data_IF_174047556449
#
_entry.id   IF_174047556449
#
_cell.length_a   1.000
_cell.length_b   1.000
_cell.length_c   1.000
_cell.angle_alpha   90.00
_cell.angle_beta   90.00
_cell.angle_gamma   90.00
#
_symmetry.space_group_name_H-M   'P 1'
#
loop_
_entity.id
_entity.type
_entity.pdbx_description
1 polymer ?
#
# COMPACT_ATOMS: atom_id res chain seq x y z
N UNK A 1 -8.53 14.19 -9.59
CA UNK A 1 -8.54 15.31 -8.69
C UNK A 1 -8.20 16.93 -8.72
N UNK A 2 -7.14 17.15 -9.08
CA UNK A 2 -6.89 18.72 -9.31
C UNK A 2 -7.32 19.42 -11.05
N UNK A 3 -7.43 18.34 -11.79
CA UNK A 3 -8.30 18.29 -13.15
C UNK A 3 -9.73 18.32 -12.79
N UNK A 4 -10.23 18.29 -11.69
CA UNK A 4 -11.47 17.29 -10.90
C UNK A 4 -11.99 18.70 -10.63
N UNK A 5 -11.52 19.30 -10.07
CA UNK A 5 -11.43 20.86 -9.65
C UNK A 5 -11.26 21.87 -10.31
N UNK A 6 -11.24 21.53 -11.47
CA UNK A 6 -11.34 22.53 -12.67
C UNK A 6 -10.05 23.15 -12.65
N UNK A 7 -8.79 22.51 -12.33
CA UNK A 7 -7.26 22.75 -12.62
C UNK A 7 -6.92 21.76 -13.78
N UNK A 8 -7.13 22.55 -14.86
CA UNK A 8 -5.75 21.58 -16.14
C UNK A 8 -4.76 21.72 -15.63
N UNK A 9 -3.96 20.58 -15.88
CA UNK A 9 -2.46 19.99 -15.75
C UNK A 9 -1.88 19.33 -16.54
N UNK A 10 -0.48 19.49 -16.00
CA UNK A 10 0.50 18.30 -17.01
C UNK A 10 1.34 17.74 -16.04
N UNK A 11 0.88 16.25 -16.26
CA UNK A 11 1.04 15.37 -15.37
C UNK A 11 2.48 14.20 -16.29
N UNK A 12 3.77 14.15 -15.32
CA UNK A 12 4.70 14.00 -16.24
C UNK A 12 5.32 12.67 -15.37
N UNK A 13 5.48 11.75 -16.35
CA UNK A 13 5.88 10.38 -15.36
C UNK A 13 5.32 8.90 -16.28
N UNK A 14 5.17 8.23 -15.84
CA UNK A 14 4.80 6.81 -16.61
C UNK A 14 3.27 6.47 -15.41
N UNK A 15 2.30 6.59 -16.40
CA UNK A 15 0.95 6.13 -15.90
C UNK A 15 0.35 5.63 -16.85
N UNK A 16 -0.12 4.23 -16.36
CA UNK A 16 -1.04 3.50 -17.01
C UNK A 16 -2.80 3.89 -16.66
N UNK A 17 -3.34 4.23 -17.95
CA UNK A 17 -4.60 4.44 -17.98
C UNK A 17 -5.64 2.91 -18.00
N UNK A 18 -6.56 2.65 -17.33
CA UNK A 18 -7.18 1.29 -17.33
C UNK A 18 -8.28 1.53 -18.71
N UNK A 19 -8.14 0.38 -19.16
CA UNK A 19 -8.80 0.31 -20.57
C UNK A 19 -10.87 0.29 -20.77
N UNK A 20 -11.16 -0.02 -19.27
CA UNK A 20 -12.35 -0.46 -18.83
C UNK A 20 -12.88 0.54 -17.98
N UNK A 21 -14.82 0.36 -17.71
CA UNK A 21 -15.20 0.96 -17.13
C UNK A 21 -15.17 1.32 -15.70
N UNK A 22 -15.83 2.27 -14.62
CA UNK A 22 -15.82 2.37 -13.52
C UNK A 22 -16.62 1.33 -12.84
N UNK A 23 -16.55 0.52 -13.18
CA UNK A 23 -17.27 -0.72 -12.53
C UNK A 23 -16.27 -1.50 -11.23
N UNK A 24 -15.18 -0.98 -11.62
CA UNK A 24 -13.35 -1.77 -10.50
C UNK A 24 -13.78 -0.62 -9.34
N UNK A 25 -13.78 -1.44 -8.23
CA UNK A 25 -14.11 -1.46 -6.97
C UNK A 25 -12.56 -1.35 -5.94
N UNK A 26 -12.00 0.00 -6.47
CA UNK A 26 -10.80 0.08 -5.32
C UNK A 26 -10.54 1.77 -6.35
N UNK A 27 -9.93 2.32 -5.06
CA UNK A 27 -9.21 3.50 -5.29
C UNK A 27 -8.15 3.99 -5.94
N UNK A 28 -7.70 2.66 -6.32
CA UNK A 28 -6.25 2.49 -7.58
C UNK A 28 -7.03 2.83 -9.12
N UNK A 29 -8.12 1.92 -9.24
CA UNK A 29 -8.99 1.32 -10.29
C UNK A 29 -9.61 2.51 -10.86
N UNK A 30 -10.43 3.70 -9.30
CA UNK A 30 -10.89 4.87 -9.99
C UNK A 30 -10.01 5.97 -10.17
N UNK A 31 -8.73 5.92 -9.98
CA UNK A 31 -7.67 6.99 -10.44
C UNK A 31 -7.21 6.98 -11.54
N UNK A 32 -7.15 5.15 -12.11
CA UNK A 32 -6.76 4.91 -13.56
C UNK A 32 -7.62 5.34 -14.71
N UNK A 33 -8.97 5.34 -14.04
CA UNK A 33 -10.57 5.74 -14.81
C UNK A 33 -10.74 7.27 -14.98
N UNK A 34 -10.31 8.39 -13.58
CA UNK A 34 -10.58 9.41 -13.74
C UNK A 34 -9.38 10.03 -14.75
N UNK A 35 -8.21 9.40 -14.39
CA UNK A 35 -6.97 9.76 -15.28
C UNK A 35 -7.19 9.47 -17.06
N UNK A 36 -7.88 8.30 -17.42
CA UNK A 36 -8.17 8.20 -18.79
C UNK A 36 -9.64 9.15 -19.04
N UNK A 37 -10.29 9.70 -18.37
CA UNK A 37 -11.73 10.42 -18.40
C UNK A 37 -10.83 11.90 -18.98
N UNK A 38 -9.86 12.34 -17.83
CA UNK A 38 -9.51 13.69 -18.05
C UNK A 38 -8.48 14.34 -19.10
N UNK A 39 -8.16 12.58 -19.56
CA UNK A 39 -6.61 12.76 -20.39
C UNK A 39 -7.31 13.03 -21.77
N UNK A 40 -9.21 12.31 -22.16
CA UNK A 40 -10.26 12.39 -23.28
C UNK A 40 -10.54 13.94 -23.30
N UNK A 41 -10.59 14.45 -22.40
CA UNK A 41 -11.16 15.63 -21.85
C UNK A 41 -10.17 16.67 -22.35
N UNK A 42 -8.75 16.44 -22.70
CA UNK A 42 -7.58 17.23 -22.78
C UNK A 42 -7.08 18.37 -21.26
N UNK A 43 -8.32 17.89 -20.02
CA UNK A 43 -7.72 18.44 -18.69
C UNK A 43 -6.91 18.38 -18.60
N UNK A 44 -6.44 16.73 -18.66
CA UNK A 44 -5.38 16.35 -18.42
C UNK A 44 -3.85 16.07 -19.71
N UNK A 45 -2.98 16.62 -19.66
CA UNK A 45 -2.04 16.62 -20.63
C UNK A 45 -0.68 15.61 -20.18
N UNK A 46 -0.49 14.83 -20.75
CA UNK A 46 0.71 13.88 -20.26
C UNK A 46 2.05 13.80 -20.90
N UNK A 47 3.09 14.33 -20.09
CA UNK A 47 4.35 14.39 -21.20
C UNK A 47 5.12 13.22 -20.42
N UNK A 48 6.62 13.14 -21.47
CA UNK A 48 6.98 12.23 -21.51
C UNK A 48 8.32 12.16 -20.52
N UNK A 49 8.96 13.84 -19.99
CA UNK A 49 9.81 14.18 -18.97
C UNK A 49 9.11 15.42 -18.46
N UNK A 50 10.57 15.56 -17.68
CA UNK A 50 10.47 17.24 -16.91
C UNK A 50 10.65 17.89 -18.16
N UNK A 51 11.71 17.93 -18.69
CA UNK A 51 12.33 18.49 -19.71
C UNK A 51 11.55 19.18 -20.68
N UNK A 52 10.24 18.38 -21.35
CA UNK A 52 9.03 18.97 -22.25
C UNK A 52 7.87 20.23 -21.48
N UNK A 53 7.92 20.21 -20.09
CA UNK A 53 7.30 21.38 -19.11
C UNK A 53 8.47 23.16 -19.76
N UNK A 54 9.20 22.54 -20.15
CA UNK A 54 10.49 23.98 -20.74
C UNK A 54 9.40 24.81 -21.74
N UNK A 55 8.92 24.23 -22.41
CA UNK A 55 8.32 24.68 -23.76
C UNK A 55 7.07 25.87 -23.10
N UNK A 56 6.17 25.23 -21.61
CA UNK A 56 5.43 26.22 -21.30
C UNK A 56 5.63 25.86 -19.67
N UNK A 57 6.67 26.95 -19.52
CA UNK A 57 6.83 26.50 -17.89
C UNK A 57 5.44 27.07 -16.92
N UNK A 58 5.65 25.93 -16.12
CA UNK A 58 4.10 26.24 -15.03
C UNK A 58 4.77 26.81 -14.04
N UNK A 59 3.66 27.75 -13.47
CA UNK A 59 3.75 29.20 -12.29
C UNK A 59 3.51 28.12 -10.83
N UNK A 60 3.02 26.44 -11.29
CA UNK A 60 2.89 26.13 -10.29
C UNK A 60 2.94 24.65 -10.29
N UNK A 61 4.02 24.16 -9.28
CA UNK A 61 4.79 22.75 -9.87
C UNK A 61 4.38 21.94 -8.13
N UNK A 62 3.82 20.77 -8.41
CA UNK A 62 3.71 19.77 -7.49
C UNK A 62 4.87 18.90 -7.44
N UNK A 63 5.74 18.71 -7.21
CA UNK A 63 6.76 17.41 -7.12
C UNK A 63 6.32 16.31 -6.01
N UNK A 64 6.12 14.86 -6.78
CA UNK A 64 5.28 13.94 -5.96
C UNK A 64 6.47 13.06 -5.61
N UNK A 65 6.99 12.31 -4.71
CA UNK A 65 7.87 11.17 -4.50
C UNK A 65 8.32 11.34 -3.37
N UNK A 66 8.49 9.99 -2.43
CA UNK A 66 9.25 9.70 -1.20
C UNK A 66 10.73 9.10 -1.29
N UNK A 67 11.00 9.74 -0.50
CA UNK A 67 12.76 9.88 0.19
C UNK A 67 13.12 9.10 0.92
N UNK A 68 12.62 7.86 0.44
CA UNK A 68 12.97 6.51 1.93
C UNK A 68 14.51 6.24 1.67
N UNK A 69 15.37 5.94 0.56
CA UNK A 69 17.19 5.57 0.34
C UNK A 69 17.69 6.63 0.02
N UNK A 70 18.78 6.78 0.02
CA UNK A 70 20.03 7.83 -0.40
C UNK A 70 19.06 7.69 -2.26
N UNK A 71 18.97 6.47 -2.71
CA UNK A 71 18.29 6.31 -4.41
C UNK A 71 17.23 7.29 -4.81
N UNK A 72 16.33 6.65 -3.89
CA UNK A 72 14.97 8.27 -4.29
C UNK A 72 15.49 9.82 -3.62
N UNK A 73 15.95 9.47 -2.55
CA UNK A 73 16.48 11.22 -2.42
C UNK A 73 17.34 11.73 -3.23
N UNK A 74 18.23 11.00 -4.51
CA UNK A 74 18.92 11.12 -5.28
C UNK A 74 18.16 11.68 -6.63
N UNK A 75 17.28 10.54 -6.93
CA UNK A 75 16.59 10.86 -8.03
C UNK A 75 15.43 11.82 -7.81
N UNK A 76 14.90 12.16 -6.62
CA UNK A 76 13.86 13.62 -5.99
C UNK A 76 14.84 15.08 -6.33
N UNK A 77 16.73 14.55 -5.97
CA UNK A 77 17.24 15.98 -6.47
C UNK A 77 17.46 15.89 -7.85
N UNK A 78 17.73 15.05 -8.87
CA UNK A 78 17.66 14.65 -9.89
C UNK A 78 16.68 15.51 -10.76
N UNK A 79 15.28 14.95 -10.67
CA UNK A 79 14.09 15.52 -11.35
C UNK A 79 13.93 17.51 -10.85
N UNK A 80 14.07 17.39 -9.30
CA UNK A 80 14.66 19.32 -9.05
C UNK A 80 15.53 19.68 -9.92
N UNK A 81 16.56 19.14 -9.69
CA UNK A 81 17.67 20.16 -11.20
C UNK A 81 17.13 20.56 -12.43
N UNK A 82 16.38 19.46 -12.49
CA UNK A 82 15.78 19.35 -14.40
C UNK A 82 14.41 20.36 -14.24
N UNK A 83 13.77 20.33 -13.27
CA UNK A 83 12.42 21.52 -12.86
C UNK A 83 13.68 23.33 -12.91
N UNK A 84 14.31 22.82 -12.25
CA UNK A 84 15.39 24.35 -11.87
C UNK A 84 15.98 25.28 -13.25
N UNK A 85 15.72 24.27 -14.43
CA UNK A 85 16.24 25.38 -15.57
C UNK A 85 15.37 25.53 -16.51
N UNK A 86 13.97 25.73 -16.03
CA UNK A 86 12.68 26.42 -16.73
C UNK A 86 11.87 27.37 -15.17
N UNK A 87 11.79 27.14 -14.46
CA UNK A 87 11.39 27.99 -13.50
C UNK A 87 11.53 29.54 -13.25
N UNK A 88 10.30 29.96 -12.89
CA UNK A 88 10.82 31.53 -13.05
C UNK A 88 10.78 32.18 -11.74
N UNK A 89 10.93 33.64 -11.67
CA UNK A 89 10.23 34.63 -10.38
C UNK A 89 8.77 34.14 -10.05
N UNK A 90 8.22 34.10 -8.69
CA UNK A 90 7.18 33.81 -8.17
C UNK A 90 6.64 32.60 -8.31
N UNK A 91 7.72 31.39 -9.02
CA UNK A 91 7.10 29.82 -9.12
C UNK A 91 6.42 29.06 -7.65
N UNK A 92 5.75 28.82 -7.51
CA UNK A 92 5.42 27.97 -6.49
C UNK A 92 5.57 26.44 -6.83
N UNK A 93 6.40 26.30 -5.79
CA UNK A 93 6.97 24.18 -5.96
C UNK A 93 6.42 24.21 -4.37
N UNK A 94 5.52 22.83 -4.73
CA UNK A 94 5.01 21.93 -3.04
C UNK A 94 5.76 20.50 -3.79
N UNK A 95 6.38 20.47 -2.58
CA UNK A 95 6.89 18.99 -2.21
C UNK A 95 5.70 17.70 -1.56
N UNK A 96 5.54 16.92 -2.31
CA UNK A 96 4.80 16.01 -1.69
C UNK A 96 4.67 14.43 -1.65
N UNK A 97 4.52 13.61 -0.50
CA UNK A 97 5.58 12.37 -0.36
C UNK A 97 5.90 12.48 1.05
N UNK A 98 6.45 11.68 1.43
CA UNK A 98 7.13 11.02 2.74
C UNK A 98 8.86 11.46 2.70
N UNK A 99 8.71 12.17 3.69
CA UNK A 99 10.53 12.44 3.69
C UNK A 99 10.74 12.78 5.34
N UNK A 100 12.01 12.70 5.44
CA UNK A 100 12.62 12.96 7.04
C UNK A 100 12.69 14.29 7.28
N UNK A 101 12.29 14.58 9.05
CA UNK A 101 12.79 15.67 9.36
C UNK A 101 13.84 16.74 8.56
N UNK A 102 13.30 17.45 8.16
CA UNK A 102 14.09 18.86 7.69
C UNK A 102 14.73 18.68 6.12
N UNK A 103 14.06 17.56 5.40
CA UNK A 103 14.35 16.77 3.95
C UNK A 103 14.26 18.64 3.16
N UNK A 104 13.11 19.16 3.44
CA UNK A 104 12.39 19.89 2.47
C UNK A 104 13.34 21.27 2.45
N UNK A 105 13.47 21.92 3.58
CA UNK A 105 14.36 22.96 4.35
C UNK A 105 16.28 23.08 3.85
N UNK A 106 16.23 21.89 3.65
CA UNK A 106 17.58 21.44 3.27
C UNK A 106 17.83 21.22 2.05
N UNK A 107 17.95 19.88 1.71
CA UNK A 107 17.99 19.36 0.90
C UNK A 107 17.40 20.10 -0.76
N UNK A 108 16.12 20.27 -0.74
CA UNK A 108 15.33 21.05 -1.62
C UNK A 108 15.50 22.16 -1.90
N UNK A 109 15.36 22.98 -0.60
CA UNK A 109 15.88 24.30 -1.11
C UNK A 109 17.34 24.23 -1.57
N UNK A 110 18.49 23.62 -1.05
CA UNK A 110 20.01 23.86 -1.33
C UNK A 110 20.06 23.66 -2.78
N UNK A 111 18.92 22.46 -3.22
CA UNK A 111 18.83 21.79 -4.79
C UNK A 111 18.56 22.92 -5.59
N UNK A 112 17.28 23.90 -5.30
CA UNK A 112 16.93 25.25 -6.03
C UNK A 112 17.77 26.19 -6.42
N UNK A 113 17.94 26.64 -4.76
CA UNK A 113 18.99 27.86 -4.67
C UNK A 113 19.94 27.68 -5.78
N UNK A 114 20.77 26.91 -5.65
CA UNK A 114 22.51 25.90 -6.43
C UNK A 114 21.80 26.13 -7.86
N UNK A 115 20.79 25.55 -8.39
CA UNK A 115 20.72 25.65 -9.32
C UNK A 115 19.84 25.79 -10.24
N UNK A 116 18.91 26.99 -10.14
CA UNK A 116 17.85 28.03 -10.64
C UNK A 116 18.70 29.60 -10.20
N UNK A 117 19.57 29.57 -9.06
CA UNK A 117 19.88 31.22 -9.13
C UNK A 117 18.79 31.80 -8.02
N UNK A 118 18.13 31.32 -8.03
CA UNK A 118 16.59 32.10 -7.41
C UNK A 118 16.74 31.41 -5.44
N UNK A 119 16.17 32.53 -4.87
CA UNK A 119 16.38 32.37 -3.43
C UNK A 119 14.37 32.05 -3.19
N UNK A 120 14.91 30.68 -2.57
CA UNK A 120 13.99 30.26 -1.64
C UNK A 120 13.33 31.27 -0.55
N UNK A 121 11.84 31.51 -0.91
CA UNK A 121 11.42 32.10 -0.22
C UNK A 121 11.44 33.30 -0.42
N UNK A 122 11.80 34.11 -1.07
CA UNK A 122 11.83 35.43 -2.06
C UNK A 122 11.60 35.34 -3.47
N UNK A 123 12.20 34.26 -4.15
CA UNK A 123 11.69 34.66 -6.02
C UNK A 123 11.14 33.44 -5.81
N UNK A 124 11.33 32.07 -5.24
CA UNK A 124 10.80 30.94 -5.82
C UNK A 124 9.50 30.89 -3.87
N UNK A 125 8.45 30.09 -4.11
CA UNK A 125 7.75 30.08 -3.13
C UNK A 125 8.07 27.94 -2.83
N UNK A 126 8.33 28.35 -1.49
CA UNK A 126 8.38 26.36 -1.28
C UNK A 126 7.57 26.04 -0.51
N UNK A 127 6.41 24.88 -0.81
CA UNK A 127 5.81 24.18 0.42
C UNK A 127 5.64 22.87 0.48
N UNK A 128 5.19 22.19 1.66
CA UNK A 128 5.46 21.03 1.61
C UNK A 128 3.24 20.17 2.04
N UNK A 129 3.39 19.39 1.37
CA UNK A 129 2.44 18.54 1.49
C UNK A 129 2.31 17.33 2.00
N UNK A 130 2.28 16.66 2.98
CA UNK A 130 2.82 15.19 2.92
C UNK A 130 1.33 14.51 2.26
N UNK A 131 1.06 14.30 1.14
CA UNK A 131 0.34 13.55 0.66
C UNK A 131 0.47 11.58 0.74
N UNK A 132 0.01 11.39 1.29
CA UNK A 132 -0.13 9.81 1.54
C UNK A 132 -0.87 9.00 1.50
N UNK A 133 -1.34 8.49 -0.17
CA UNK A 133 -2.55 7.66 0.01
C UNK A 133 -2.26 5.79 0.14
N UNK A 134 -3.10 5.60 0.74
CA UNK A 134 -3.13 4.22 0.77
C UNK A 134 -3.70 3.17 0.32
N UNK A 135 -4.16 3.38 -0.64
CA UNK A 135 -5.42 2.70 -1.53
C UNK A 135 -6.75 3.10 -1.20
N UNK A 136 -7.31 3.48 -0.24
CA UNK A 136 -8.60 4.08 0.12
C UNK A 136 -9.26 4.59 -1.17
N UNK A 137 -10.74 4.94 -1.21
CA UNK A 137 -11.09 5.67 -2.39
C UNK A 137 -10.73 6.91 -2.41
N UNK A 138 -10.86 7.64 -3.50
CA UNK A 138 -10.43 9.08 -3.75
C UNK A 138 -11.04 10.04 -2.97
N UNK A 139 -12.38 9.55 -2.59
CA UNK A 139 -13.50 10.65 -1.86
C UNK A 139 -13.35 10.18 -0.09
N UNK A 140 -12.39 9.50 0.10
CA UNK A 140 -12.14 9.30 1.51
C UNK A 140 -10.92 9.40 1.70
N UNK A 141 -9.89 9.86 0.47
CA UNK A 141 -8.63 10.48 0.64
C UNK A 141 -8.65 11.86 0.09
N UNK A 142 -10.07 12.43 -0.18
CA UNK A 142 -10.29 13.77 -0.23
C UNK A 142 -10.57 14.37 0.68
N UNK A 143 -11.40 13.91 0.98
CA UNK A 143 -11.84 14.66 2.65
C UNK A 143 -11.12 14.39 4.09
N UNK A 144 -9.96 13.65 4.14
CA UNK A 144 -9.25 13.20 5.25
C UNK A 144 -8.77 14.25 5.51
N UNK A 145 -8.18 15.37 6.21
CA UNK A 145 -7.50 16.35 6.96
C UNK A 145 -6.09 16.45 5.97
N UNK A 146 -6.00 17.64 5.50
CA UNK A 146 -4.14 17.84 5.00
C UNK A 146 -3.06 18.23 5.70
N UNK A 147 -1.97 18.60 5.82
CA UNK A 147 -1.07 19.43 6.43
C UNK A 147 -0.66 20.08 5.45
N UNK A 148 0.03 21.23 5.70
CA UNK A 148 0.44 22.70 4.44
C UNK A 148 1.77 23.60 5.87
N UNK A 149 3.04 23.25 5.11
CA UNK A 149 3.73 23.99 5.73
C UNK A 149 4.80 24.99 4.78
N UNK A 150 5.25 25.69 5.04
CA UNK A 150 5.65 26.69 3.03
C UNK A 150 6.60 27.80 4.06
N UNK A 151 8.00 28.26 3.64
CA UNK A 151 9.08 28.75 3.66
C UNK A 151 8.79 29.63 2.68
N UNK A 152 8.91 31.01 3.13
CA UNK A 152 8.55 32.18 2.00
C UNK A 152 7.06 33.24 2.93
N UNK A 153 7.34 34.34 1.97
CA UNK A 153 6.22 35.58 2.55
C UNK A 153 5.25 35.08 1.23
N UNK A 154 4.10 34.89 1.85
CA UNK A 154 2.96 33.74 1.07
C UNK A 154 3.09 32.28 0.37
N UNK A 155 3.98 31.70 0.68
CA UNK A 155 4.32 30.49 0.45
C UNK A 155 3.06 29.40 1.11
N UNK A 156 2.89 29.48 2.11
CA UNK A 156 1.91 29.19 2.52
C UNK A 156 0.45 29.42 2.53
N UNK A 157 0.08 30.86 2.23
CA UNK A 157 -1.18 31.61 1.82
C UNK A 157 -1.53 30.81 0.44
N UNK A 158 -0.35 30.93 -0.74
CA UNK A 158 -0.73 30.53 -2.17
C UNK A 158 -0.89 28.82 -2.00
N UNK A 159 0.35 28.05 -1.27
CA UNK A 159 -0.66 26.70 -0.94
C UNK A 159 -1.87 25.94 -0.78
N UNK A 160 -1.98 26.99 0.44
CA UNK A 160 -3.45 26.66 1.09
C UNK A 160 -4.46 26.71 -0.15
N UNK A 161 -4.42 28.44 -0.77
CA UNK A 161 -5.34 28.81 -1.80
C UNK A 161 -5.71 27.28 -2.90
N UNK A 162 -4.29 26.68 -3.08
CA UNK A 162 -4.09 25.72 -4.19
C UNK A 162 -4.88 24.59 -3.75
N UNK A 163 -4.13 23.85 -2.52
CA UNK A 163 -4.46 22.92 -2.36
C UNK A 163 -6.22 22.61 -1.54
N UNK A 164 -6.69 24.06 -1.09
CA UNK A 164 -7.94 23.96 -0.59
C UNK A 164 -9.45 23.83 -2.07
N UNK A 165 -9.06 24.41 -3.05
CA UNK A 165 -9.51 24.03 -4.14
C UNK A 165 -9.74 22.78 -4.60
N UNK A 166 -8.87 21.59 -3.77
CA UNK A 166 -9.22 19.83 -3.72
C UNK A 166 -9.75 19.57 -2.73
N UNK A 167 -8.89 19.81 -1.65
CA UNK A 167 -8.77 18.95 -0.65
C UNK A 167 -9.64 19.97 0.63
N UNK A 168 -11.17 19.91 1.22
CA UNK A 168 -11.98 20.65 2.27
C UNK A 168 -11.43 20.67 3.06
N UNK A 169 -10.50 20.06 3.82
CA UNK A 169 -10.23 20.39 5.31
C UNK A 169 -8.49 20.72 5.05
N UNK A 170 -8.03 21.43 5.98
CA UNK A 170 -6.36 21.67 5.82
C UNK A 170 -5.96 22.14 7.36
N UNK A 171 -4.56 21.77 8.12
CA UNK A 171 -4.28 22.49 8.99
C UNK A 171 -2.62 23.02 8.44
N UNK A 172 -2.45 24.34 8.73
CA UNK A 172 -1.26 24.72 8.32
C UNK A 172 -0.34 24.68 9.77
N UNK A 173 0.82 25.13 9.30
CA UNK A 173 2.04 25.48 10.27
C UNK A 173 3.16 25.67 9.69
N UNK A 174 3.85 26.95 10.40
CA UNK A 174 4.89 27.97 9.95
C UNK A 174 6.22 27.09 9.61
N UNK A 175 5.91 25.47 10.64
CA UNK A 175 7.38 24.72 10.75
C UNK A 175 7.87 23.49 9.88
N UNK A 176 8.09 23.56 8.95
CA UNK A 176 8.21 22.09 7.30
C UNK A 176 8.31 21.04 8.41
N UNK A 177 9.57 20.83 9.24
CA UNK A 177 9.80 19.97 9.89
C UNK A 177 8.65 19.13 10.81
N UNK A 178 7.81 20.31 11.47
CA UNK A 178 6.56 19.78 12.14
C UNK A 178 5.43 18.91 11.67
N UNK A 179 5.40 19.44 9.96
CA UNK A 179 4.61 18.90 8.90
C UNK A 179 5.44 17.39 8.21
N UNK A 180 6.42 17.62 8.41
CA UNK A 180 7.51 16.43 7.76
C UNK A 180 7.27 15.29 8.85
N UNK A 181 7.63 15.33 9.85
CA UNK A 181 7.30 15.09 11.05
C UNK A 181 6.28 14.38 11.28
N UNK A 182 5.04 14.70 11.38
CA UNK A 182 3.96 14.47 11.17
C UNK A 182 3.01 13.54 10.07
N UNK A 183 3.74 13.80 9.15
CA UNK A 183 3.53 12.97 8.21
C UNK A 183 4.22 11.65 8.29
N UNK A 184 4.82 11.33 8.64
CA UNK A 184 5.71 10.23 9.46
C UNK A 184 4.60 9.23 10.52
N UNK A 185 4.17 9.76 11.33
CA UNK A 185 3.63 9.29 12.64
C UNK A 185 2.70 8.66 12.31
N UNK A 186 1.60 8.97 11.63
CA UNK A 186 0.66 8.04 11.18
C UNK A 186 0.88 6.68 10.75
N UNK A 187 1.39 6.51 9.34
CA UNK A 187 1.86 5.67 9.02
C UNK A 187 2.99 4.56 9.80
N UNK A 188 3.89 5.39 10.31
CA UNK A 188 4.87 4.56 11.69
C UNK A 188 3.57 3.82 12.98
N UNK A 189 3.14 4.39 13.48
CA UNK A 189 1.52 4.11 14.46
C UNK A 189 1.11 2.62 13.80
N UNK A 190 0.83 2.87 12.91
CA UNK A 190 0.05 1.46 12.48
C UNK A 190 0.84 0.64 11.44
N UNK A 191 2.42 0.61 11.55
CA UNK A 191 3.20 -0.24 11.29
C UNK A 191 3.96 -1.14 12.37
N UNK A 192 3.69 -0.07 13.53
CA UNK A 192 4.35 -0.75 14.86
C UNK A 192 2.78 -1.67 15.73
N UNK A 193 2.12 -0.92 15.42
CA UNK A 193 0.52 -1.64 15.81
C UNK A 193 0.46 -3.16 15.41
N UNK A 194 0.40 -2.97 13.91
CA UNK A 194 0.55 -4.21 13.34
C UNK A 194 1.29 -5.11 13.75
N UNK A 195 2.46 -5.33 13.72
CA UNK A 195 3.67 -6.09 14.24
C UNK A 195 2.92 -6.04 16.35
N UNK A 196 2.85 -5.47 16.76
CA UNK A 196 2.20 -6.19 18.12
C UNK A 196 0.79 -7.19 17.67
N UNK A 197 0.16 -6.61 16.73
CA UNK A 197 -1.62 -7.66 16.45
C UNK A 197 -0.69 -8.85 16.11
N UNK A 198 0.31 -9.21 15.09
CA UNK A 198 1.15 -10.22 15.24
C UNK A 198 1.59 -10.64 16.13
N UNK A 199 2.30 -10.21 16.88
CA UNK A 199 2.89 -10.82 18.29
C UNK A 199 1.57 -11.35 19.51
N UNK A 200 0.82 -10.78 19.54
CA UNK A 200 0.07 -11.21 20.10
C UNK A 200 -0.91 -12.24 19.81
N UNK A 201 -1.47 -12.76 18.40
CA UNK A 201 -1.68 -13.48 17.63
C UNK A 201 -0.86 -14.90 17.47
N UNK A 202 0.14 -14.61 17.79
CA UNK A 202 1.04 -15.76 17.63
C UNK A 202 1.33 -16.38 19.60
N UNK A 203 1.14 -14.97 20.39
CA UNK A 203 1.24 -15.53 21.65
C UNK A 203 -0.22 -16.49 21.98
N UNK A 204 -1.31 -15.77 21.37
CA UNK A 204 -2.65 -17.33 21.05
C UNK A 204 -3.13 -18.32 20.65
N UNK A 205 -1.80 -18.44 19.84
CA UNK A 205 -1.72 -19.40 19.23
C UNK A 205 -0.45 -20.62 20.02
N UNK A 206 -0.34 -20.45 20.75
CA UNK A 206 0.77 -21.12 22.07
C UNK A 206 0.07 -21.60 22.78
N UNK A 207 -0.81 -20.51 23.59
CA UNK A 207 -1.87 -20.89 24.62
C UNK A 207 -3.09 -21.40 23.94
N UNK A 208 -2.80 -21.88 22.81
CA UNK A 208 -4.48 -22.06 22.74
C UNK A 208 -6.03 -21.46 22.49
N UNK A 209 -5.35 -20.21 22.65
CA UNK A 209 -6.38 -19.42 22.25
C UNK A 209 -6.91 -18.77 21.15
N UNK A 210 -7.98 -18.70 21.07
CA UNK A 210 -8.74 -17.76 19.66
C UNK A 210 -8.27 -16.02 20.08
N UNK A 211 -7.47 -15.43 19.14
CA UNK A 211 -6.99 -13.93 19.39
C UNK A 211 -8.30 -13.20 18.69
N UNK A 212 -9.03 -13.51 18.28
CA UNK A 212 -10.69 -12.71 18.09
C UNK A 212 -11.45 -12.83 19.37
N UNK A 213 -11.73 -13.64 19.74
CA UNK A 213 -12.44 -13.44 20.90
C UNK A 213 -11.83 -12.61 22.03
N UNK A 214 -10.25 -12.69 22.07
CA UNK A 214 -9.69 -11.81 23.32
C UNK A 214 -9.64 -10.76 22.80
N UNK A 215 -9.60 -10.32 21.57
CA UNK A 215 -9.87 -9.05 21.10
C UNK A 215 -10.96 -8.41 21.34
N UNK A 216 -11.92 -9.17 21.07
CA UNK A 216 -13.48 -8.76 21.60
C UNK A 216 -13.76 -8.31 22.72
N UNK A 217 -13.06 -9.13 23.75
CA UNK A 217 -13.13 -9.03 25.14
C UNK A 217 -12.35 -7.77 25.24
N UNK A 218 -11.29 -7.77 24.48
CA UNK A 218 -10.31 -6.08 24.55
C UNK A 218 -10.95 -5.00 24.75
N UNK A 219 -11.70 -5.27 23.30
CA UNK A 219 -12.54 -4.22 22.47
C UNK A 219 -13.59 -3.86 23.95
N UNK A 220 -14.46 -4.45 24.32
CA UNK A 220 -15.79 -4.49 25.56
C UNK A 220 -14.53 -3.85 26.71
N UNK A 221 -13.46 -3.86 26.89
CA UNK A 221 -12.74 -3.18 27.80
C UNK A 221 -12.01 -2.06 28.10
N UNK A 222 -12.39 -1.74 26.77
CA UNK A 222 -11.96 -0.13 26.10
C UNK A 222 -11.14 0.15 25.48
N UNK A 223 -10.40 -1.27 25.00
CA UNK A 223 -8.96 -0.93 23.83
C UNK A 223 -9.45 -0.94 22.20
N UNK A 224 -9.66 0.09 21.53
CA UNK A 224 -10.68 0.60 20.52
C UNK A 224 -9.34 0.23 19.15
N UNK A 225 -8.44 0.56 18.88
CA UNK A 225 -7.31 0.57 18.33
C UNK A 225 -6.43 -0.79 18.11
N UNK A 226 -7.17 -2.08 18.72
CA UNK A 226 -6.27 -3.15 18.14
C UNK A 226 -7.14 -3.79 17.08
N UNK A 227 -6.38 -4.37 15.95
CA UNK A 227 -7.20 -5.05 14.93
C UNK A 227 -6.68 -6.46 14.71
N UNK A 228 -7.40 -6.56 13.73
CA UNK A 228 -6.96 -8.34 13.30
C UNK A 228 -5.75 -8.44 12.50
N UNK A 229 -4.50 -9.14 13.33
CA UNK A 229 -2.87 -8.94 12.27
C UNK A 229 -3.30 -9.64 10.48
N UNK A 230 -2.93 -8.55 10.17
CA UNK A 230 -3.22 -8.52 8.52
C UNK A 230 -1.71 -8.29 8.04
N UNK A 231 -1.53 -9.32 6.64
CA UNK A 231 -0.63 -9.65 6.28
C UNK A 231 -0.29 -8.58 5.39
N UNK A 232 -1.31 -7.76 5.11
CA UNK A 232 -1.33 -6.69 3.97
C UNK A 232 0.42 -5.97 3.93
N UNK A 233 1.15 -5.56 3.06
CA UNK A 233 1.83 -4.58 2.91
C UNK A 233 1.20 -3.57 2.82
N UNK A 234 1.42 -2.64 4.35
CA UNK A 234 1.17 -1.39 4.18
C UNK A 234 2.15 -0.53 3.69
N UNK A 235 1.52 0.35 2.35
CA UNK A 235 2.83 1.50 2.20
C UNK A 235 3.19 2.28 3.89
N UNK A 236 2.96 1.69 4.84
CA UNK A 236 3.30 2.43 5.98
C UNK A 236 5.09 1.75 6.43
N UNK A 237 5.13 1.04 6.01
CA UNK A 237 6.88 0.44 5.84
C UNK A 237 7.65 1.60 4.78
N UNK A 238 7.21 2.61 4.73
CA UNK A 238 7.63 3.86 3.52
C UNK A 238 8.25 4.62 4.88
N UNK A 239 7.29 5.00 5.68
CA UNK A 239 7.64 5.68 6.83
C UNK A 239 8.39 5.63 7.87
N UNK A 240 8.09 3.80 7.95
CA UNK A 240 9.15 3.37 9.01
C UNK A 240 10.86 3.10 8.56
N UNK A 241 10.85 3.14 7.29
CA UNK A 241 12.30 3.04 6.92
C UNK A 241 12.88 4.66 6.54
N UNK A 242 11.83 5.48 6.76
CA UNK A 242 12.34 7.23 6.72
C UNK A 242 13.17 7.40 7.58
N UNK A 243 12.01 6.94 8.84
CA UNK A 243 12.36 6.86 10.44
C UNK A 243 13.55 6.79 11.11
N UNK A 244 13.55 5.05 10.67
CA UNK A 244 14.91 4.32 10.97
C UNK A 244 15.92 4.83 9.85
N UNK A 245 16.42 5.28 8.98
CA UNK A 245 17.10 5.52 8.11
C UNK A 245 17.84 6.67 8.48
N UNK A 246 16.88 7.88 9.04
CA UNK A 246 17.64 9.42 9.72
C UNK A 246 17.63 9.24 11.16
N UNK A 247 17.45 8.03 11.47
CA UNK A 247 17.74 7.85 13.04
C UNK A 247 19.19 7.76 13.30
N UNK A 248 19.66 7.18 12.64
CA UNK A 248 21.45 6.61 12.78
C UNK A 248 22.11 7.49 13.58
N UNK A 249 22.57 9.01 13.44
CA UNK A 249 22.82 9.79 14.56
C UNK A 249 22.04 10.57 15.28
N UNK A 250 20.87 10.14 15.97
CA UNK A 250 19.90 10.90 16.39
C UNK A 250 19.38 10.06 17.46
N UNK A 251 19.36 8.92 17.51
CA UNK A 251 18.71 7.85 18.30
C UNK A 251 18.28 6.30 18.04
N UNK A 252 18.31 5.75 18.75
CA UNK A 252 17.82 4.25 18.02
C UNK A 252 16.33 4.13 18.37
N UNK A 253 15.45 4.04 17.39
CA UNK A 253 14.34 3.56 16.99
C UNK A 253 13.95 2.21 17.03
N UNK A 254 14.39 1.46 18.71
CA UNK A 254 14.51 -0.04 18.45
C UNK A 254 13.07 -0.46 18.55
N UNK A 255 11.72 0.02 19.27
CA UNK A 255 10.62 -0.64 18.83
C UNK A 255 10.01 -0.58 17.13
N UNK A 256 10.06 0.66 16.29
CA UNK A 256 9.94 0.57 15.11
C UNK A 256 10.91 -0.61 14.28
N UNK A 257 12.30 -0.43 14.77
CA UNK A 257 12.72 -1.50 14.10
C UNK A 257 12.52 -3.28 14.36
N UNK A 258 11.98 -3.39 15.64
CA UNK A 258 11.65 -4.71 15.89
C UNK A 258 9.79 -5.10 14.88
N UNK A 259 9.36 -3.98 14.98
CA UNK A 259 7.99 -4.07 14.57
C UNK A 259 8.33 -4.31 12.55
N UNK A 260 8.95 -3.25 12.24
CA UNK A 260 9.83 -4.24 10.83
C UNK A 260 10.28 -5.49 10.47
N UNK A 261 10.95 -5.82 11.57
CA UNK A 261 11.19 -7.38 11.53
C UNK A 261 10.53 -8.47 11.78
N UNK A 262 9.27 -7.96 13.08
CA UNK A 262 8.47 -9.12 12.82
C UNK A 262 7.33 -8.74 11.55
N UNK A 263 7.25 -7.61 11.00
CA UNK A 263 6.14 -7.27 9.85
C UNK A 263 6.87 -8.04 8.58
N UNK A 264 8.12 -8.16 8.55
CA UNK A 264 8.96 -8.56 7.45
C UNK A 264 9.16 -10.09 7.29
N UNK A 265 8.69 -10.94 8.53
CA UNK A 265 8.41 -12.26 8.39
C UNK A 265 7.01 -12.72 8.18
N UNK A 266 6.07 -11.75 8.23
CA UNK A 266 5.08 -11.95 7.91
C UNK A 266 4.70 -12.99 6.70
N UNK A 267 5.43 -12.58 5.67
CA UNK A 267 5.42 -14.01 4.69
C UNK A 267 5.75 -15.67 4.65
N UNK A 268 6.99 -15.32 6.13
CA UNK A 268 7.00 -16.93 6.77
C UNK A 268 6.20 -17.45 7.59
N UNK A 269 5.06 -16.48 7.85
CA UNK A 269 4.47 -16.65 8.94
C UNK A 269 2.78 -17.13 7.65
N UNK A 270 2.71 -16.66 6.72
CA UNK A 270 1.91 -17.47 5.76
C UNK A 270 2.16 -18.64 5.39
N UNK A 271 3.64 -19.14 4.87
CA UNK A 271 4.15 -20.20 4.73
C UNK A 271 3.98 -21.51 5.67
N UNK A 272 4.21 -21.43 6.99
CA UNK A 272 3.95 -22.04 7.80
C UNK A 272 2.71 -22.54 8.21
N UNK A 273 1.53 -21.58 8.23
CA UNK A 273 0.21 -21.56 8.02
C UNK A 273 -0.07 -22.76 6.73
N UNK A 274 0.32 -22.59 5.79
CA UNK A 274 -0.11 -23.64 4.86
C UNK A 274 0.90 -24.79 4.86
N UNK A 275 1.61 -24.58 5.67
CA UNK A 275 2.55 -25.93 5.74
C UNK A 275 1.84 -27.15 7.18
N UNK A 276 1.09 -26.47 7.96
CA UNK A 276 0.24 -26.92 9.01
C UNK A 276 -1.27 -27.12 8.75
N UNK A 277 -1.56 -26.30 7.60
CA UNK A 277 -3.24 -26.56 6.52
C UNK A 277 -2.84 -28.33 6.03
N UNK A 278 -1.80 -28.71 5.24
CA UNK A 278 -1.23 -29.31 4.69
C UNK A 278 -0.72 -31.08 5.71
N UNK A 279 -0.39 -30.57 6.78
CA UNK A 279 -0.21 -31.39 7.90
C UNK A 279 -1.53 -31.85 8.19
N UNK A 280 -2.99 -31.04 8.64
CA UNK A 280 -3.69 -31.60 9.05
C UNK A 280 -4.79 -32.33 8.10
N UNK A 281 -4.34 -32.06 6.53
CA UNK A 281 -4.71 -33.22 5.78
C UNK A 281 -3.54 -34.46 5.55
N UNK A 282 -3.07 -34.33 6.65
CA UNK A 282 -1.79 -35.75 5.65
C UNK A 282 -1.00 -35.60 4.72
N UNK A 283 -1.15 -34.60 4.34
CA UNK A 283 -0.42 -33.97 2.75
C UNK A 283 1.11 -33.46 3.10
N UNK A 284 1.92 -34.25 2.19
CA UNK A 284 3.16 -33.38 2.25
C UNK A 284 3.11 -32.14 1.37
N UNK A 285 3.95 -30.89 1.49
CA UNK A 285 4.20 -29.77 0.78
C UNK A 285 4.46 -29.82 -0.44
N UNK A 286 5.57 -30.63 -0.72
CA UNK A 286 5.99 -31.44 -2.20
C UNK A 286 4.76 -31.77 -2.94
N UNK A 287 4.61 -31.56 -4.20
CA UNK A 287 3.73 -31.71 -5.43
C UNK A 287 2.07 -32.00 -4.51
N UNK A 288 1.81 -31.40 -3.27
CA UNK A 288 0.47 -30.55 -2.95
C UNK A 288 -0.06 -29.77 -4.11
N UNK A 289 -1.18 -29.46 -4.30
CA UNK A 289 -1.74 -28.73 -4.94
C UNK A 289 -2.58 -27.45 -3.80
N UNK A 290 -2.18 -26.18 -4.29
CA UNK A 290 -2.25 -25.24 -3.22
C UNK A 290 -3.72 -24.10 -4.65
N UNK A 291 -4.44 -23.97 -3.72
CA UNK A 291 -5.19 -22.72 -4.55
C UNK A 291 -4.66 -21.07 -3.47
N UNK A 292 -4.41 -19.95 -4.62
CA UNK A 292 -4.41 -18.93 -4.11
C UNK A 292 -5.50 -18.01 -4.60
N UNK A 293 -6.36 -17.66 -3.77
CA UNK A 293 -7.70 -17.01 -4.18
C UNK A 293 -7.71 -15.85 -3.32
N UNK A 294 -7.34 -14.90 -4.97
CA UNK A 294 -7.27 -13.32 -4.37
C UNK A 294 -5.23 -12.48 -3.72
N UNK A 295 -5.08 -11.22 -4.09
CA UNK A 295 -4.19 -11.50 -3.63
C UNK A 295 -4.06 -10.14 -2.60
N UNK A 296 -5.26 -9.70 -2.16
CA UNK A 296 -5.50 -9.05 -1.13
C UNK A 296 -4.70 -8.72 0.35
N UNK A 297 -3.17 -8.26 -0.04
CA UNK A 297 -2.49 -8.06 1.27
C UNK A 297 -0.87 -9.32 0.59
N UNK A 298 -0.89 -9.55 -0.04
CA UNK A 298 0.12 -10.46 -0.63
C UNK A 298 1.01 -9.82 -1.43
N UNK A 299 0.70 -8.51 -1.98
CA UNK A 299 1.75 -7.87 -2.72
C UNK A 299 2.77 -6.93 -2.21
N UNK A 300 3.79 -6.86 -3.47
CA UNK A 300 4.50 -5.93 -1.97
C UNK A 300 4.55 -4.88 -2.71
N UNK A 301 5.14 -4.01 -1.46
CA UNK A 301 4.98 -2.41 -2.10
C UNK A 301 5.40 -1.42 -2.73
N UNK A 302 6.35 -2.40 -2.70
CA UNK A 302 7.88 -1.14 -3.74
C UNK A 302 7.64 -0.98 -5.33
N UNK A 303 6.71 -2.08 -6.27
CA UNK A 303 7.24 -2.04 -7.40
C UNK A 303 6.17 -1.29 -8.29
N UNK A 304 6.67 -0.10 -9.18
CA UNK A 304 6.04 0.48 -10.20
C UNK A 304 5.55 0.05 -10.91
N UNK A 305 6.17 -1.55 -11.28
CA UNK A 305 5.95 -2.10 -12.46
C UNK A 305 5.11 -3.72 -11.87
N UNK A 306 4.30 -4.21 -12.02
CA UNK A 306 3.53 -5.45 -11.65
C UNK A 306 4.64 -6.89 -11.06
N UNK A 307 4.75 -7.29 -10.23
CA UNK A 307 5.20 -8.30 -10.19
C UNK A 307 4.62 -9.26 -9.40
N UNK A 308 4.93 -10.73 -9.07
CA UNK A 308 3.71 -11.54 -8.36
C UNK A 308 3.90 -10.94 -6.97
N UNK A 309 3.08 -11.94 -5.97
CA UNK A 309 3.35 -12.20 -4.82
C UNK A 309 4.70 -12.87 -4.62
N UNK A 310 5.67 -12.49 -3.47
CA UNK A 310 6.71 -12.74 -3.48
C UNK A 310 6.19 -14.47 -2.81
N UNK A 311 5.10 -14.79 -1.72
CA UNK A 311 4.82 -15.71 -1.51
C UNK A 311 4.36 -17.37 -3.10
N UNK A 312 4.08 -16.80 -4.09
CA UNK A 312 4.15 -17.86 -5.23
C UNK A 312 5.23 -18.07 -5.59
N UNK A 313 5.78 -17.35 -5.69
CA UNK A 313 7.55 -17.84 -5.93
C UNK A 313 7.90 -18.62 -4.82
N UNK A 314 8.10 -18.46 -3.87
CA UNK A 314 8.12 -19.38 -2.71
C UNK A 314 7.64 -20.83 -2.24
N UNK A 315 6.17 -21.04 -2.66
CA UNK A 315 5.42 -21.58 -2.46
C UNK A 315 5.87 -22.75 -4.12
N UNK A 316 6.05 -22.34 -5.27
CA UNK A 316 7.01 -22.61 -6.19
C UNK A 316 7.86 -23.22 -6.34
N UNK A 317 9.29 -22.96 -5.86
CA UNK A 317 10.42 -23.19 -5.40
C UNK A 317 10.23 -24.67 -4.31
N UNK A 318 9.38 -24.71 -3.72
CA UNK A 318 9.26 -25.39 -2.60
C UNK A 318 8.73 -26.97 -3.34
N UNK A 319 8.27 -26.50 -4.67
CA UNK A 319 7.33 -28.08 -5.35
C UNK A 319 5.88 -28.44 -4.79
N UNK A 320 5.25 -26.74 -4.80
CA UNK A 320 3.91 -26.99 -5.11
C UNK A 320 3.52 -26.44 -6.05
N UNK A 321 2.00 -27.25 -6.96
CA UNK A 321 1.39 -26.84 -7.95
C UNK A 321 0.45 -25.96 -7.69
N UNK A 322 0.83 -24.81 -8.16
CA UNK A 322 -0.34 -22.98 -7.72
C UNK A 322 -0.81 -23.33 -8.99
N UNK A 323 -2.33 -23.60 -8.39
CA UNK A 323 -3.49 -22.76 -9.27
C UNK A 323 -4.16 -21.09 -8.19
N UNK A 324 -4.03 -20.22 -9.39
CA UNK A 324 -4.66 -18.88 -8.58
C UNK A 324 -5.95 -18.19 -9.35
N UNK A 325 -6.69 -17.43 -8.26
CA UNK A 325 -7.45 -16.97 -8.68
C UNK A 325 -7.28 -15.37 -8.42
N UNK A 326 -6.85 -14.47 -9.25
CA UNK A 326 -6.46 -13.24 -8.96
C UNK A 326 -7.12 -12.40 -8.25
N UNK A 327 -8.68 -12.67 -8.43
CA UNK A 327 -9.56 -11.63 -8.08
C UNK A 327 -10.39 -10.56 -8.79
N UNK A 328 -10.94 -9.44 -8.45
CA UNK A 328 -11.36 -8.37 -9.28
C UNK A 328 -10.21 -7.42 -10.02
N UNK A 329 -8.47 -7.72 -9.30
CA UNK A 329 -7.51 -7.02 -9.74
C UNK A 329 -6.56 -7.95 -10.34
N UNK A 330 -6.68 -7.71 -11.75
CA UNK A 330 -5.94 -8.93 -12.82
C UNK A 330 -4.80 -8.27 -13.16
N UNK A 331 -4.11 -7.09 -12.82
CA UNK A 331 -3.10 -6.82 -13.09
C UNK A 331 -1.86 -7.45 -13.14
N UNK A 332 -1.71 -8.49 -12.57
CA UNK A 332 -0.37 -9.63 -13.13
C UNK A 332 -0.43 -10.13 -14.33
N UNK A 333 -1.86 -10.57 -14.45
CA UNK A 333 -2.42 -11.38 -15.39
C UNK A 333 -2.18 -10.62 -16.59
N UNK A 334 -2.58 -9.57 -17.01
CA UNK A 334 -2.76 -8.59 -18.09
C UNK A 334 -0.96 -8.47 -18.39
N UNK A 335 0.50 -8.49 -17.71
CA UNK A 335 1.19 -8.28 -17.59
C UNK A 335 2.29 -9.39 -17.92
N UNK A 336 1.48 -10.26 -17.93
CA UNK A 336 2.28 -12.22 -18.14
C UNK A 336 3.47 -12.02 -17.39
N UNK A 337 3.45 -11.29 -15.93
CA UNK A 337 4.90 -11.81 -15.34
C UNK A 337 4.52 -13.14 -13.92
N UNK A 338 3.43 -14.10 -14.28
CA UNK A 338 3.30 -15.09 -13.22
C UNK A 338 4.32 -16.49 -14.61
N UNK A 339 4.65 -17.19 -13.76
CA UNK A 339 5.60 -18.12 -14.27
C UNK A 339 4.84 -18.97 -15.35
N UNK A 340 5.70 -19.83 -16.26
CA UNK A 340 4.33 -20.81 -17.06
C UNK A 340 4.05 -22.26 -16.04
N UNK A 341 4.71 -21.81 -14.21
CA UNK A 341 4.29 -23.24 -13.79
C UNK A 341 2.86 -22.85 -13.03
N UNK A 342 2.58 -21.90 -13.18
CA UNK A 342 0.82 -21.17 -12.38
C UNK A 342 -0.10 -21.28 -13.12
N UNK A 343 -0.89 -22.05 -12.99
CA UNK A 343 -2.21 -21.77 -13.46
C UNK A 343 -3.22 -21.03 -13.18
N UNK A 344 -3.63 -19.97 -13.49
CA UNK A 344 -4.48 -18.45 -13.70
C UNK A 344 -5.90 -18.83 -14.11
N UNK A 345 -6.93 -18.46 -13.05
CA UNK A 345 -8.24 -18.96 -13.16
C UNK A 345 -8.92 -17.83 -13.23
N UNK A 346 -9.93 -17.92 -14.01
CA UNK A 346 -11.06 -16.87 -14.51
C UNK A 346 -12.30 -17.37 -12.80
N UNK A 347 -11.95 -18.16 -12.21
CA UNK A 347 -13.14 -18.00 -11.23
C UNK A 347 -12.44 -18.97 -9.68
N UNK A 348 -12.71 -18.41 -8.69
CA UNK A 348 -12.06 -18.71 -7.12
C UNK A 348 -12.67 -20.15 -7.34
N UNK A 349 -13.56 -21.02 -7.45
CA UNK A 349 -13.89 -22.35 -7.77
C UNK A 349 -13.44 -22.97 -8.45
N UNK A 350 -12.89 -22.53 -9.56
CA UNK A 350 -11.65 -23.17 -11.05
C UNK A 350 -10.45 -23.28 -10.16
N UNK A 351 -9.81 -22.49 -9.93
CA UNK A 351 -9.26 -22.01 -8.16
C UNK A 351 -8.96 -22.68 -7.83
N UNK A 352 -9.53 -23.18 -6.60
CA UNK A 352 -9.73 -24.15 -5.68
C UNK A 352 -9.98 -25.60 -6.13
N UNK A 353 -10.32 -25.65 -7.30
CA UNK A 353 -10.80 -27.37 -7.99
C UNK A 353 -9.41 -28.07 -7.82
N UNK A 354 -9.78 -29.46 -6.83
CA UNK A 354 -8.65 -30.42 -6.89
C UNK A 354 -7.76 -30.19 -5.80
N UNK A 355 -7.60 -28.72 -5.46
CA UNK A 355 -6.77 -28.73 -4.61
C UNK A 355 -6.50 -29.33 -2.99
N UNK A 356 -5.73 -29.31 -2.69
CA UNK A 356 -5.95 -29.78 -0.82
C UNK A 356 -5.26 -29.16 0.47
N UNK A 357 -4.95 -27.34 -0.15
CA UNK A 357 -5.45 -26.43 0.51
C UNK A 357 -5.68 -25.17 -0.69
N UNK A 358 -6.58 -24.66 0.11
CA UNK A 358 -7.03 -22.97 -0.36
C UNK A 358 -6.67 -22.02 0.06
N UNK A 359 -5.50 -20.86 0.02
CA UNK A 359 -5.31 -19.48 0.87
C UNK A 359 -6.16 -18.47 -0.11
N UNK A 360 -6.65 -18.21 0.99
CA UNK A 360 -7.77 -17.44 0.63
C UNK A 360 -7.03 -15.64 1.50
N UNK A 361 -6.92 -14.54 0.17
CA UNK A 361 -6.56 -13.67 0.17
C UNK A 361 -7.46 -12.59 -0.57
N UNK A 362 -9.13 -12.29 -0.48
CA UNK A 362 -9.88 -11.68 -1.35
C UNK A 362 -10.33 -10.54 -0.51
N UNK A 363 -10.55 -9.59 -1.25
CA UNK A 363 -11.01 -8.13 -0.69
C UNK A 363 -12.93 -8.62 -0.28
N UNK A 364 -13.54 -8.00 1.00
CA UNK A 364 -14.39 -8.20 0.70
C UNK A 364 -15.61 -8.17 -0.08
N UNK A 365 -14.98 -7.08 -1.32
CA UNK A 365 -15.88 -6.75 -2.12
C UNK A 365 -16.41 -8.51 -3.27
N UNK A 366 -15.32 -9.65 -3.17
CA UNK A 366 -15.18 -10.63 -3.52
C UNK A 366 -15.70 -11.91 -3.15
N UNK A 367 -16.05 -11.27 -2.13
CA UNK A 367 -16.40 -12.52 -1.02
C UNK A 367 -17.86 -13.12 -1.47
N UNK A 368 -18.34 -12.75 -2.43
CA UNK A 368 -19.90 -13.33 -2.82
C UNK A 368 -19.91 -14.61 -3.64
N UNK A 369 -18.37 -14.61 -4.00
CA UNK A 369 -18.22 -15.95 -5.35
C UNK A 369 -17.55 -16.98 -4.58
N UNK A 370 -17.67 -17.06 -3.02
CA UNK A 370 -17.00 -18.26 -2.39
C UNK A 370 -17.80 -18.87 -1.09
N UNK A 371 -18.04 -19.99 -0.81
CA UNK A 371 -18.68 -20.38 -0.23
C UNK A 371 -18.08 -21.78 0.68
N UNK A 372 -17.80 -21.74 1.94
CA UNK A 372 -17.77 -23.42 2.20
C UNK A 372 -18.26 -24.60 1.60
N UNK A 373 -19.10 -24.20 1.65
CA UNK A 373 -19.79 -25.51 0.93
C UNK A 373 -19.69 -25.95 -0.85
N UNK A 374 -19.33 -24.38 -1.68
CA UNK A 374 -19.29 -24.25 -2.93
C UNK A 374 -17.24 -24.84 -2.85
N UNK A 375 -16.63 -24.33 -2.13
CA UNK A 375 -15.09 -24.77 -2.40
C UNK A 375 -15.25 -26.30 -1.53
N UNK A 376 -16.10 -26.71 -0.90
CA UNK A 376 -15.68 -28.15 -0.12
C UNK A 376 -16.24 -29.16 -1.47
N UNK A 377 -16.81 -28.90 -2.42
CA UNK A 377 -17.83 -29.47 -3.46
C UNK A 377 -16.17 -29.54 -4.50
N UNK A 378 -15.31 -28.64 -4.61
CA UNK A 378 -13.97 -28.49 -5.71
C UNK A 378 -13.17 -29.20 -5.13
N UNK A 379 -12.62 -29.08 -3.60
CA UNK A 379 -11.70 -29.20 -3.35
C UNK A 379 -11.07 -30.98 -2.90
N UNK A 380 -10.25 -30.98 -3.01
CA UNK A 380 -9.62 -32.66 -2.91
C UNK A 380 -10.16 -32.77 -1.04
N UNK A 381 -10.22 -33.58 -0.39
CA UNK A 381 -10.22 -34.51 0.58
C UNK A 381 -9.18 -35.45 1.07
N UNK A 382 -9.21 -34.82 2.59
CA UNK A 382 -8.66 -34.29 3.13
C UNK A 382 -8.78 -33.08 2.14
N UNK A 383 -9.31 -31.83 2.43
CA UNK A 383 -8.70 -30.51 2.17
C UNK A 383 -8.67 -29.01 3.41
N UNK A 384 -8.09 -28.60 3.14
CA UNK A 384 -8.08 -27.23 4.12
C UNK A 384 -8.11 -25.95 3.88
N UNK A 385 -8.51 -24.58 4.61
CA UNK A 385 -8.98 -23.53 4.36
C UNK A 385 -7.86 -22.76 4.90
N UNK A 386 -7.09 -21.85 4.18
CA UNK A 386 -5.91 -20.86 5.41
C UNK A 386 -6.51 -19.89 4.98
N UNK A 387 -7.20 -19.14 5.62
CA UNK A 387 -8.20 -17.65 5.78
C UNK A 387 -7.35 -16.67 6.08
N UNK A 388 -6.45 -15.83 5.43
CA UNK A 388 -5.63 -14.58 5.43
C UNK A 388 -6.80 -13.37 5.63
N UNK A 389 -8.08 -13.56 5.06
CA UNK A 389 -8.90 -12.26 5.01
C UNK A 389 -9.82 -12.45 6.07
N UNK A 390 -9.85 -13.49 6.85
CA UNK A 390 -10.85 -13.62 7.59
C UNK A 390 -12.48 -13.53 7.17
N UNK A 391 -12.72 -13.89 5.86
CA UNK A 391 -14.22 -13.96 5.23
C UNK A 391 -15.08 -15.02 5.46
N UNK A 392 -14.05 -16.21 6.30
CA UNK A 392 -14.86 -16.94 5.87
C UNK A 392 -15.02 -17.52 7.53
N UNK A 393 -16.37 -18.12 8.29
CA UNK A 393 -16.23 -18.10 9.37
C UNK A 393 -15.80 -19.88 9.58
N UNK A 394 -15.32 -19.87 10.70
CA UNK A 394 -14.71 -21.45 10.93
C UNK A 394 -15.58 -22.74 11.27
N UNK A 395 -16.74 -22.19 11.39
CA UNK A 395 -17.54 -23.62 12.14
C UNK A 395 -18.29 -24.27 10.75
N UNK A 396 -18.73 -23.07 9.72
CA UNK A 396 -19.06 -23.54 8.20
C UNK A 396 -18.37 -23.88 7.63
N UNK A 397 -17.03 -24.13 7.75
CA UNK A 397 -15.90 -24.43 6.55
C UNK A 397 -15.86 -26.07 7.58
N UNK A 398 -15.63 -26.47 8.70
CA UNK A 398 -15.46 -27.70 9.23
C UNK A 398 -17.11 -28.46 8.65
N UNK A 399 -18.03 -27.60 9.48
CA UNK A 399 -19.33 -28.63 9.23
C UNK A 399 -19.36 -28.56 7.58
N UNK A 400 -18.76 -28.24 6.66
CA UNK A 400 -18.56 -28.30 5.15
C UNK A 400 -17.23 -29.17 5.20
N UNK A 401 -16.46 -30.04 5.94
CA UNK A 401 -16.07 -31.21 6.08
C UNK A 401 -14.17 -30.63 5.56
N UNK A 402 -14.42 -29.58 5.67
CA UNK A 402 -12.81 -28.85 5.37
C UNK A 402 -12.02 -28.37 6.66
N UNK A 403 -11.01 -28.59 6.65
CA UNK A 403 -9.83 -27.87 8.09
C UNK A 403 -9.80 -26.43 7.43
N UNK A 404 -10.12 -25.78 8.91
CA UNK A 404 -10.33 -24.19 8.92
C UNK A 404 -8.59 -24.11 9.76
N UNK A 405 -7.97 -22.87 9.05
CA UNK A 405 -7.12 -22.33 10.02
C UNK A 405 -6.75 -20.82 9.46
N UNK A 406 -6.50 -19.88 10.32
CA UNK A 406 -6.18 -18.60 9.89
C UNK A 406 -4.98 -17.52 11.25
N UNK A 407 -4.39 -16.76 10.77
CA UNK A 407 -3.18 -16.31 11.53
C UNK A 407 -3.73 -15.97 13.02
N UNK A 408 -3.69 -16.15 14.18
CA UNK A 408 -4.45 -16.28 15.51
C UNK A 408 -5.25 -16.96 16.09
N UNK A 409 -5.16 -18.36 15.28
CA UNK A 409 -6.15 -19.47 15.65
C UNK A 409 -5.67 -20.38 16.47
N UNK A 410 -6.27 -20.61 17.70
CA UNK A 410 -6.51 -21.43 18.71
C UNK A 410 -6.33 -22.74 18.19
N UNK A 411 -5.53 -24.04 18.52
CA UNK A 411 -6.10 -25.69 18.25
C UNK A 411 -7.10 -25.63 18.19
N UNK A 412 -8.08 -26.45 17.23
CA UNK A 412 -9.14 -26.78 17.44
C UNK A 412 -9.42 -27.85 18.43
N UNK A 413 -8.68 -28.06 19.13
CA UNK A 413 -8.64 -29.63 20.28
C UNK A 413 -9.39 -29.28 21.82
N UNK A 414 -10.61 -28.82 21.27
CA UNK A 414 -11.37 -28.82 23.13
C UNK A 414 -12.72 -29.51 22.67
#
# INVERSE_FOLDING_TARGET
MFAEAGHPNYLVGHFDEAKTRRTETGGLSEARWLLGVHRRSGTITLLPGVEALSANPPSIIVLTGHAVSQSESSELERTTRAICKFISRETSLTFTGLCRPNFTSTTLRQTIEKHSGHTVGRDVQLSYVPLFWNGETLQKFREKPKLIAGIGTGALSLAQEIFLGVFPSISTSSKLSAVEAAGLFGPVYRDVLRALEFELASLCEADDVDYSEALDLSRQSGTDNLGMPSTFAVRDAIASNIAIGSSSSRGNLSVVRAARRINEAGEQKVLELVKSALSLCGKRFRHSRIAILGFSGLDSPRDSKPSPPQIIRTLERRGAIISVYPGRDNRWFEAGVLGDGVRVENSPLRAASRTSCALVALDRSDFAEISPQKLASEMSRPGAICDLSRVLEASNVEKAGLFYTSIGRGSSRT
#
